data_IF_393532891575
#
_entry.id   IF_393532891575
#
_cell.length_a   1.000
_cell.length_b   1.000
_cell.length_c   1.000
_cell.angle_alpha   90.00
_cell.angle_beta   90.00
_cell.angle_gamma   90.00
#
_symmetry.space_group_name_H-M   'P 1'
#
loop_
_entity.id
_entity.type
_entity.pdbx_description
1 polymer ?
#
# COMPACT_ATOMS: atom_id res chain seq x y z
N UNK A 1 15.06 53.41 -51.78
CA UNK A 1 15.52 51.71 -51.29
C UNK A 1 14.28 51.31 -51.51
N UNK A 2 13.59 50.29 -51.86
CA UNK A 2 12.24 49.88 -51.82
C UNK A 2 12.16 48.73 -50.53
N UNK A 3 11.77 49.13 -49.56
CA UNK A 3 11.41 48.07 -48.51
C UNK A 3 10.75 46.85 -49.41
N UNK A 4 11.50 45.16 -48.67
CA UNK A 4 10.80 44.22 -48.87
C UNK A 4 9.78 44.03 -47.80
N UNK A 5 8.58 43.86 -48.14
CA UNK A 5 7.47 43.53 -47.40
C UNK A 5 7.25 42.27 -47.70
N UNK A 6 7.92 41.58 -45.76
CA UNK A 6 7.77 39.95 -45.50
C UNK A 6 6.13 39.95 -45.53
N UNK A 7 5.36 39.07 -46.34
CA UNK A 7 4.14 38.49 -45.92
C UNK A 7 3.74 37.40 -44.79
N UNK A 8 3.04 38.19 -43.92
CA UNK A 8 2.51 37.08 -42.83
C UNK A 8 1.70 36.02 -43.63
N UNK A 9 2.34 34.44 -43.59
CA UNK A 9 1.29 33.50 -43.68
C UNK A 9 0.47 33.40 -42.58
N UNK A 10 -0.52 33.74 -42.89
CA UNK A 10 -1.77 33.20 -41.37
C UNK A 10 -2.10 31.50 -41.75
N UNK A 11 -2.37 31.42 -40.53
CA UNK A 11 -2.53 29.74 -40.32
C UNK A 11 -4.16 29.62 -41.80
N UNK A 12 -4.38 28.28 -41.97
CA UNK A 12 -5.64 28.32 -42.80
C UNK A 12 -6.86 27.48 -41.71
N UNK A 13 -7.90 27.76 -42.33
CA UNK A 13 -8.57 26.64 -41.55
C UNK A 13 -8.75 25.35 -41.35
N UNK A 14 -8.37 24.92 -42.98
CA UNK A 14 -8.28 23.12 -43.01
C UNK A 14 -6.79 22.81 -42.01
N UNK A 15 -5.51 24.31 -42.13
CA UNK A 15 -4.83 23.25 -41.29
C UNK A 15 -4.97 23.24 -39.83
N UNK A 16 -5.62 23.93 -38.92
CA UNK A 16 -5.97 24.18 -37.55
C UNK A 16 -7.08 22.79 -37.37
N UNK A 17 -8.19 22.55 -38.46
CA UNK A 17 -8.94 21.13 -38.27
C UNK A 17 -8.34 20.02 -38.36
N UNK A 18 -7.10 19.95 -39.18
CA UNK A 18 -6.43 18.74 -39.34
C UNK A 18 -5.58 18.80 -37.82
N UNK A 19 -5.51 20.05 -37.03
CA UNK A 19 -4.25 19.65 -35.88
C UNK A 19 -5.69 19.13 -34.63
N UNK A 20 -6.52 19.43 -34.58
CA UNK A 20 -7.35 18.85 -33.72
C UNK A 20 -8.07 17.71 -34.12
N UNK A 21 -7.84 17.30 -35.02
CA UNK A 21 -8.62 16.09 -35.53
C UNK A 21 -7.31 14.86 -35.18
N UNK A 22 -6.68 15.11 -35.30
CA UNK A 22 -4.83 14.49 -35.21
C UNK A 22 -4.57 14.80 -33.59
N UNK A 23 -4.59 15.48 -33.03
CA UNK A 23 -5.20 15.70 -30.97
C UNK A 23 -6.10 15.04 -30.81
N UNK A 24 -6.95 14.75 -31.21
CA UNK A 24 -8.53 13.98 -30.65
C UNK A 24 -7.84 12.41 -30.65
N UNK A 25 -7.72 11.90 -32.05
CA UNK A 25 -6.76 10.64 -32.13
C UNK A 25 -5.98 9.98 -31.39
N UNK A 26 -4.70 11.12 -31.41
CA UNK A 26 -3.43 10.97 -30.62
C UNK A 26 -4.26 10.84 -28.62
N UNK A 27 -4.96 11.77 -28.60
CA UNK A 27 -5.73 11.36 -27.13
C UNK A 27 -6.67 9.91 -26.83
N UNK A 28 -7.14 9.86 -27.40
CA UNK A 28 -7.89 8.44 -27.37
C UNK A 28 -6.66 7.58 -27.32
N UNK A 29 -6.19 7.49 -28.35
CA UNK A 29 -4.73 6.29 -28.19
C UNK A 29 -4.04 6.35 -26.68
N UNK A 30 -4.00 7.42 -26.38
CA UNK A 30 -3.05 6.98 -25.32
C UNK A 30 -3.64 7.33 -23.79
N UNK A 31 -5.00 7.39 -23.60
CA UNK A 31 -6.39 7.24 -22.47
C UNK A 31 -6.32 5.75 -22.73
N UNK A 32 -6.76 4.67 -23.90
CA UNK A 32 -6.25 3.43 -23.48
C UNK A 32 -5.01 2.59 -23.06
N UNK A 33 -3.99 3.19 -24.12
CA UNK A 33 -2.99 2.67 -23.45
C UNK A 33 -2.36 2.79 -22.25
N UNK A 34 -2.44 3.76 -21.54
CA UNK A 34 -2.37 4.17 -20.33
C UNK A 34 -2.52 3.41 -18.96
N UNK A 35 -3.82 2.75 -19.08
CA UNK A 35 -4.45 2.07 -18.21
C UNK A 35 -4.43 3.04 -16.84
N UNK A 36 -4.78 4.05 -16.80
CA UNK A 36 -4.86 4.82 -15.14
C UNK A 36 -5.04 4.16 -14.34
N UNK A 37 -6.03 3.60 -13.98
CA UNK A 37 -6.34 2.64 -12.79
C UNK A 37 -5.21 1.81 -12.09
N UNK A 38 -5.17 1.03 -13.78
CA UNK A 38 -3.84 0.01 -13.11
C UNK A 38 -2.67 0.86 -12.42
N UNK A 39 -2.69 1.77 -12.80
CA UNK A 39 -1.08 2.73 -12.44
C UNK A 39 -1.05 2.89 -11.29
N UNK A 40 -2.79 3.36 -10.56
CA UNK A 40 -2.98 3.40 -9.08
C UNK A 40 -2.59 2.60 -8.07
N UNK A 41 -3.33 1.08 -8.88
CA UNK A 41 -3.29 0.22 -8.46
C UNK A 41 -1.65 -0.11 -7.83
N UNK A 42 -1.19 -0.25 -8.92
CA UNK A 42 0.18 -0.54 -8.52
C UNK A 42 0.63 0.16 -8.00
N UNK A 43 0.22 1.38 -8.06
CA UNK A 43 1.56 2.19 -6.84
C UNK A 43 1.05 2.16 -5.49
N UNK A 44 -0.42 1.50 -5.18
CA UNK A 44 -0.52 1.45 -3.80
C UNK A 44 -0.13 0.33 -2.96
N UNK A 45 -0.15 -0.45 -4.44
CA UNK A 45 1.06 -2.47 -3.77
C UNK A 45 2.01 -2.22 -3.68
N UNK A 46 2.66 -1.19 -4.92
CA UNK A 46 4.30 -0.78 -4.08
C UNK A 46 4.58 -0.30 -2.93
N UNK A 47 3.54 1.05 -2.36
CA UNK A 47 3.16 1.19 -1.00
C UNK A 47 3.22 0.26 0.08
N UNK A 48 2.35 -1.07 -0.19
CA UNK A 48 1.72 -1.97 1.05
C UNK A 48 2.84 -2.81 0.86
N UNK A 49 3.89 -3.25 -0.04
CA UNK A 49 4.87 -3.61 -0.32
C UNK A 49 6.33 -3.01 0.86
N UNK A 50 6.54 -1.71 0.75
CA UNK A 50 7.62 -1.20 1.38
C UNK A 50 7.19 -1.28 2.50
N UNK A 51 5.80 -0.95 3.08
CA UNK A 51 5.35 -1.07 4.24
C UNK A 51 5.58 -2.49 5.09
N UNK A 52 5.03 -3.82 4.77
CA UNK A 52 5.21 -4.69 5.21
C UNK A 52 7.20 -5.10 5.23
N UNK A 53 7.62 -5.17 4.34
CA UNK A 53 9.16 -5.16 4.49
C UNK A 53 9.80 -4.22 5.69
N UNK A 54 9.17 -2.48 5.89
CA UNK A 54 9.65 -1.83 6.72
C UNK A 54 9.12 -2.19 8.18
N UNK A 55 8.22 -3.30 7.92
CA UNK A 55 7.33 -3.48 9.98
C UNK A 55 8.22 -5.54 9.83
N UNK A 56 8.46 -5.96 9.14
CA UNK A 56 9.53 -6.83 9.12
C UNK A 56 10.78 -6.86 9.68
N UNK A 57 11.29 -6.08 8.58
CA UNK A 57 12.96 -5.45 9.15
C UNK A 57 12.70 -4.67 10.50
N UNK A 58 12.24 -3.93 11.41
CA UNK A 58 11.67 -2.90 12.69
C UNK A 58 11.72 -4.80 13.36
N UNK A 59 10.97 -5.88 13.30
CA UNK A 59 10.64 -6.79 14.32
C UNK A 59 12.16 -7.37 14.14
N UNK A 60 12.83 -7.78 13.35
CA UNK A 60 13.75 -8.58 12.90
C UNK A 60 15.27 -7.37 13.98
N UNK A 61 15.07 -6.05 13.37
CA UNK A 61 16.07 -5.22 14.13
C UNK A 61 15.79 -5.49 16.17
N UNK A 62 14.40 -5.49 16.25
CA UNK A 62 13.86 -5.76 17.77
C UNK A 62 14.49 -6.81 18.81
N UNK A 63 14.05 -8.11 17.52
CA UNK A 63 14.50 -9.53 18.02
C UNK A 63 16.34 -9.22 18.16
N UNK A 64 17.27 -8.43 17.38
CA UNK A 64 18.94 -8.97 17.52
C UNK A 64 18.96 -8.16 18.54
N UNK A 65 18.62 -6.84 18.58
CA UNK A 65 18.58 -5.98 20.20
C UNK A 65 18.29 -6.37 21.19
N UNK A 66 17.15 -7.39 21.01
CA UNK A 66 16.69 -7.86 22.63
C UNK A 66 16.82 -9.79 22.62
N UNK A 67 18.29 -9.64 22.40
CA UNK A 67 19.16 -11.34 22.35
C UNK A 67 18.38 -12.09 21.98
N UNK A 68 17.47 -11.72 20.73
CA UNK A 68 16.59 -12.95 20.26
C UNK A 68 14.98 -13.18 20.91
N UNK A 69 14.67 -11.94 21.64
CA UNK A 69 13.49 -12.00 22.14
C UNK A 69 12.54 -10.82 21.56
N UNK A 70 11.59 -11.81 21.05
CA UNK A 70 10.16 -10.74 20.37
C UNK A 70 9.54 -9.81 21.33
N UNK A 71 9.09 -8.51 20.57
CA UNK A 71 8.61 -7.42 21.69
C UNK A 71 7.10 -8.67 22.20
N UNK A 72 6.31 -8.68 23.48
CA UNK A 72 6.07 -9.80 23.95
C UNK A 72 4.32 -9.81 23.11
N UNK A 73 3.79 -8.87 22.79
CA UNK A 73 3.49 -9.20 21.88
C UNK A 73 3.01 -10.26 20.53
N UNK A 74 4.28 -9.92 20.35
CA UNK A 74 4.74 -10.83 19.06
C UNK A 74 5.05 -12.20 19.72
N UNK A 75 5.79 -12.46 20.77
CA UNK A 75 6.31 -13.50 21.49
C UNK A 75 5.08 -14.20 21.87
N UNK A 76 3.98 -13.76 22.32
CA UNK A 76 2.89 -14.23 22.72
C UNK A 76 1.74 -14.82 21.37
N UNK A 77 2.02 -14.47 20.38
CA UNK A 77 1.04 -14.76 18.86
C UNK A 77 1.02 -16.47 19.34
N UNK A 78 -0.88 -17.03 19.13
CA UNK A 78 -0.51 -18.18 18.41
C UNK A 78 -0.09 -18.73 17.37
N UNK A 79 0.45 -19.86 17.09
CA UNK A 79 1.07 -19.93 16.60
C UNK A 79 0.54 -21.15 15.30
N UNK A 80 0.75 -20.23 14.02
CA UNK A 80 0.03 -20.42 12.51
C UNK A 80 -1.01 -19.96 12.74
N UNK A 81 -1.73 -18.48 13.35
CA UNK A 81 -3.09 -18.48 13.52
C UNK A 81 -2.78 -16.82 12.72
N UNK A 82 -3.42 -16.18 12.09
CA UNK A 82 -3.26 -14.79 11.46
C UNK A 82 -3.80 -13.83 12.50
N UNK A 83 -3.59 -13.13 12.81
CA UNK A 83 -4.01 -11.55 14.04
C UNK A 83 -3.70 -10.29 12.87
N UNK A 84 -4.99 -9.51 13.18
CA UNK A 84 -4.30 -8.12 12.45
C UNK A 84 -3.60 -7.28 13.42
N UNK A 85 -2.72 -6.61 12.61
CA UNK A 85 -2.12 -5.20 13.16
C UNK A 85 -2.55 -4.40 13.63
N UNK A 86 -2.40 -3.81 15.16
CA UNK A 86 -2.88 -2.38 15.34
C UNK A 86 -1.96 -1.47 15.54
N UNK A 87 -1.92 -0.59 15.24
CA UNK A 87 -1.07 0.80 15.67
C UNK A 87 -1.37 1.53 17.42
N UNK A 88 -2.30 0.97 17.43
CA UNK A 88 -2.78 1.37 19.28
C UNK A 88 -3.22 -0.08 20.09
N UNK A 89 -2.60 0.26 21.33
CA UNK A 89 -3.25 -0.64 22.39
C UNK A 89 -4.67 -0.68 22.81
N UNK A 90 -5.54 0.16 22.14
CA UNK A 90 -6.94 0.07 22.24
C UNK A 90 -8.02 -1.11 21.41
N UNK A 91 -7.06 -1.91 20.46
CA UNK A 91 -8.16 -2.66 19.62
C UNK A 91 -8.53 -4.28 20.28
N UNK A 92 -8.76 -4.64 21.48
CA UNK A 92 -8.84 -5.36 22.19
C UNK A 92 -10.26 -6.40 21.63
N UNK A 93 -11.44 -5.60 20.92
CA UNK A 93 -12.90 -6.78 20.36
C UNK A 93 -13.21 -6.08 19.14
N UNK A 94 -12.76 -5.56 18.35
CA UNK A 94 -13.15 -5.45 16.81
C UNK A 94 -11.85 -5.12 15.84
N UNK A 95 -11.12 -5.94 15.70
CA UNK A 95 -10.05 -5.65 14.85
C UNK A 95 -10.47 -6.53 13.67
N UNK A 96 -11.43 -7.13 13.52
CA UNK A 96 -11.95 -7.94 12.31
C UNK A 96 -13.15 -7.78 11.64
N UNK A 97 -13.89 -6.87 10.32
CA UNK A 97 -14.56 -7.48 9.40
C UNK A 97 -14.34 -7.48 8.17
N UNK A 98 -12.86 -6.54 7.82
CA UNK A 98 -12.48 -6.65 6.60
C UNK A 98 -11.76 -7.82 6.19
N UNK A 99 -10.92 -8.23 7.14
CA UNK A 99 -9.83 -9.57 6.46
C UNK A 99 -10.37 -10.95 6.68
N UNK A 100 -10.25 -11.12 5.10
CA UNK A 100 -10.67 -12.85 5.52
C UNK A 100 -10.11 -13.30 6.22
N UNK A 101 -8.94 -13.67 6.26
CA UNK A 101 -7.84 -14.47 6.66
C UNK A 101 -7.53 -14.55 7.93
N UNK A 102 -7.99 -13.07 9.11
CA UNK A 102 -7.81 -13.11 10.51
C UNK A 102 -8.75 -14.36 11.22
N UNK A 103 -8.00 -14.64 12.34
CA UNK A 103 -8.90 -15.72 12.73
C UNK A 103 -10.40 -15.92 13.97
N UNK A 104 -10.46 -14.34 14.26
CA UNK A 104 -11.49 -13.85 15.39
C UNK A 104 -11.44 -12.32 14.89
N UNK A 105 -12.35 -11.80 15.43
CA UNK A 105 -12.77 -10.59 15.78
C UNK A 105 -11.89 -9.56 16.93
N UNK A 106 -11.42 -10.83 17.63
CA UNK A 106 -10.42 -10.86 18.85
C UNK A 106 -9.15 -10.90 18.60
N UNK A 107 -8.34 -11.26 17.23
CA UNK A 107 -7.24 -11.61 16.82
C UNK A 107 -6.65 -10.22 16.41
N UNK A 108 -5.97 -9.19 17.58
CA UNK A 108 -5.49 -8.37 17.12
C UNK A 108 -4.23 -8.62 17.79
N UNK A 109 -3.17 -7.94 17.38
CA UNK A 109 -2.02 -7.67 18.23
C UNK A 109 -1.38 -6.26 17.84
N UNK A 110 -1.36 -5.02 18.94
CA UNK A 110 -0.49 -4.47 18.55
C UNK A 110 1.11 -4.00 18.67
N UNK A 111 1.14 -3.24 17.45
CA UNK A 111 2.45 -3.29 17.46
C UNK A 111 3.67 -1.59 17.80
N UNK A 112 2.59 -1.04 18.36
CA UNK A 112 3.06 0.31 18.81
C UNK A 112 4.21 0.52 19.81
N UNK A 113 4.19 -0.39 20.31
CA UNK A 113 5.78 -1.01 20.85
C UNK A 113 7.05 -1.07 20.08
N UNK A 114 6.73 -1.59 19.20
CA UNK A 114 8.19 -1.11 18.10
C UNK A 114 8.58 0.13 17.46
N UNK A 115 7.17 1.35 17.84
CA UNK A 115 7.45 2.39 17.82
C UNK A 115 8.10 3.73 19.11
N UNK A 116 7.33 3.27 20.14
CA UNK A 116 8.09 3.53 21.18
C UNK A 116 9.24 3.07 21.67
N UNK A 117 9.35 1.82 21.15
CA UNK A 117 11.15 1.51 21.04
C UNK A 117 12.12 2.00 20.00
N UNK A 118 11.67 2.74 19.28
CA UNK A 118 12.48 3.70 18.11
C UNK A 118 12.62 2.63 16.79
N UNK A 119 12.38 1.98 16.56
CA UNK A 119 12.63 0.56 15.37
C UNK A 119 11.56 1.38 14.31
N UNK A 120 10.12 2.10 14.87
CA UNK A 120 9.20 2.58 13.55
C UNK A 120 9.35 3.81 13.72
N UNK A 121 8.92 4.57 13.37
CA UNK A 121 8.44 6.14 12.56
C UNK A 121 7.08 6.17 13.77
N UNK A 122 6.41 4.88 12.70
CA UNK A 122 5.06 4.87 13.16
C UNK A 122 4.49 3.50 12.63
N UNK A 123 3.75 2.76 13.33
CA UNK A 123 2.91 1.56 12.42
C UNK A 123 2.23 1.97 10.88
N UNK A 124 2.61 1.39 10.15
CA UNK A 124 1.95 1.95 8.91
C UNK A 124 0.46 1.24 8.69
N UNK A 125 -0.31 2.02 7.67
CA UNK A 125 -1.85 2.03 8.00
C UNK A 125 -2.09 1.98 5.83
N UNK A 126 -2.54 0.68 5.76
CA UNK A 126 -2.58 0.09 4.58
C UNK A 126 -3.30 1.82 3.45
N UNK A 127 -2.98 1.88 2.48
CA UNK A 127 -4.00 2.75 1.67
C UNK A 127 -5.25 2.41 1.23
N UNK A 128 -6.27 3.02 1.80
CA UNK A 128 -7.55 3.18 1.16
C UNK A 128 -7.67 2.49 -0.07
N UNK A 129 -8.37 1.78 -1.45
CA UNK A 129 -8.82 1.32 -2.42
C UNK A 129 -10.17 1.55 -2.41
N UNK A 130 -10.07 2.17 -3.55
CA UNK A 130 -12.11 2.40 -4.01
C UNK A 130 -12.41 0.91 -4.41
N UNK A 131 -11.31 0.17 -4.42
CA UNK A 131 -12.10 -1.38 -5.10
C UNK A 131 -12.33 -2.15 -3.95
N UNK A 132 -12.10 -1.67 -2.64
CA UNK A 132 -12.25 -2.55 -1.14
C UNK A 132 -12.78 -1.89 -0.13
N UNK A 133 -13.86 -2.08 0.14
CA UNK A 133 -14.68 -1.39 1.02
C UNK A 133 -14.73 -1.30 2.63
N UNK A 134 -12.81 -1.13 3.06
CA UNK A 134 -12.49 -1.13 4.24
C UNK A 134 -11.54 0.17 3.99
N UNK A 135 -11.99 0.93 5.08
CA UNK A 135 -11.36 2.01 5.68
C UNK A 135 -10.75 1.86 6.70
N UNK A 136 -9.24 1.24 6.18
CA UNK A 136 -8.26 1.10 7.25
C UNK A 136 -7.38 1.86 8.24
N UNK A 137 -7.51 2.15 9.82
CA UNK A 137 -7.24 2.75 10.71
C UNK A 137 -6.04 2.75 11.89
N UNK A 138 -5.69 3.32 12.36
CA UNK A 138 -4.55 2.67 13.50
C UNK A 138 -5.21 1.57 14.33
N UNK A 139 -6.62 1.38 14.29
CA UNK A 139 -6.86 0.36 14.95
C UNK A 139 -6.97 -1.25 14.83
N UNK A 140 -7.02 -1.04 13.02
CA UNK A 140 -6.80 -2.44 12.55
C UNK A 140 -5.98 -1.68 10.85
N UNK A 141 -4.75 -1.67 10.68
CA UNK A 141 -4.14 -1.19 9.87
C UNK A 141 -4.32 -1.87 8.82
N UNK A 142 -4.70 -2.46 7.90
CA UNK A 142 -4.95 -3.52 6.76
C UNK A 142 -3.81 -4.69 6.74
N UNK A 143 -3.12 -5.00 7.46
CA UNK A 143 -1.59 -5.69 7.84
C UNK A 143 -2.06 -6.86 8.57
N UNK A 144 -1.44 -7.72 8.49
CA UNK A 144 -1.92 -9.44 8.88
C UNK A 144 -0.56 -9.57 9.55
N UNK A 145 -0.10 -10.32 10.37
CA UNK A 145 1.19 -10.82 11.05
C UNK A 145 0.73 -12.91 11.57
N UNK A 146 1.36 -13.45 10.96
CA UNK A 146 1.33 -14.90 11.65
C UNK A 146 2.52 -15.53 11.84
N UNK A 147 3.12 -16.01 13.17
CA UNK A 147 4.05 -16.88 13.55
C UNK A 147 3.79 -17.96 13.32
N UNK A 148 5.01 -18.72 12.71
CA UNK A 148 4.92 -20.50 12.56
C UNK A 148 6.83 -20.63 12.69
N UNK A 149 6.74 -21.27 14.16
CA UNK A 149 8.16 -20.93 14.52
C UNK A 149 8.48 -20.23 14.92
N UNK A 150 9.92 -19.81 14.00
CA UNK A 150 11.05 -18.76 14.47
C UNK A 150 10.47 -17.82 13.13
N UNK A 151 9.28 -18.36 12.31
CA UNK A 151 9.09 -17.22 11.19
C UNK A 151 8.16 -16.73 11.48
N UNK A 152 8.55 -14.97 11.18
CA UNK A 152 7.48 -13.58 10.91
C UNK A 152 6.71 -13.78 9.64
N UNK A 153 5.27 -13.87 9.43
CA UNK A 153 4.88 -13.82 7.77
C UNK A 153 4.23 -12.26 8.22
N UNK A 154 4.44 -11.42 7.25
CA UNK A 154 3.32 -10.29 7.29
C UNK A 154 2.76 -10.02 6.00
N UNK A 155 1.84 -10.21 5.89
CA UNK A 155 0.48 -10.15 4.83
C UNK A 155 -0.19 -9.32 4.99
N UNK A 156 -0.23 -8.04 3.76
CA UNK A 156 -1.55 -7.20 3.45
C UNK A 156 -3.01 -7.61 3.20
N UNK A 157 -3.73 -7.06 4.26
CA UNK A 157 -5.22 -7.77 3.90
C UNK A 157 -5.55 -7.52 2.26
N UNK A 158 -5.34 -7.08 1.82
CA UNK A 158 -5.25 -6.58 0.33
C UNK A 158 -4.47 -6.43 -0.79
N UNK A 159 -4.78 -6.77 -1.85
CA UNK A 159 -3.72 -6.45 -2.85
C UNK A 159 -4.33 -6.56 -4.23
N UNK A 160 -4.14 -5.28 -5.04
CA UNK A 160 -5.12 -5.18 -6.55
C UNK A 160 -4.65 -5.81 -7.33
N UNK A 161 -5.45 -5.73 -8.23
CA UNK A 161 -5.08 -6.66 -9.45
C UNK A 161 -4.93 -8.27 -9.20
N UNK A 162 -5.61 -8.87 -8.00
CA UNK A 162 -4.86 -10.23 -8.02
C UNK A 162 -3.39 -10.84 -7.18
N UNK A 163 -2.76 -9.90 -6.94
CA UNK A 163 -2.00 -9.75 -6.30
C UNK A 163 -1.57 -10.16 -4.75
N UNK A 164 -0.79 -10.69 -3.73
CA UNK A 164 -0.82 -11.31 -3.02
C UNK A 164 0.21 -10.58 -2.26
N UNK A 165 0.55 -9.89 -1.47
CA UNK A 165 1.58 -9.18 -1.10
C UNK A 165 2.05 -9.36 0.48
N UNK A 166 2.77 -10.35 0.21
CA UNK A 166 3.50 -11.06 1.53
C UNK A 166 5.17 -11.04 1.66
N UNK A 167 5.26 -10.97 2.81
CA UNK A 167 7.07 -11.18 3.10
C UNK A 167 6.87 -12.24 4.55
N UNK A 168 8.06 -13.23 4.74
CA UNK A 168 8.43 -14.05 5.59
C UNK A 168 9.71 -14.16 5.59
N UNK A 169 10.07 -13.61 7.27
CA UNK A 169 11.45 -13.74 7.35
C UNK A 169 11.57 -14.50 9.16
#
# INVERSE_FOLDING_TARGET
MPNKLKGNSGFTLIELLLVIAIIAILAATIFVALDPLKRFQDTRDARRWSEVEEMIHAIKIDQIDNRGKYLDAIANLPQNEVWMISATNTATTSCNVACAAVASTSACLDLSGLQDEGYLSAVPVSPSSPDIASDWSSDYTGYTIQKSGQYITITACEGEGGETITVQR
#
